data_IF_633911109819
#
_entry.id   IF_633911109819
#
_cell.length_a   1.000
_cell.length_b   1.000
_cell.length_c   1.000
_cell.angle_alpha   90.00
_cell.angle_beta   90.00
_cell.angle_gamma   90.00
#
_symmetry.space_group_name_H-M   'P 1'
#
loop_
_entity.id
_entity.type
_entity.pdbx_description
1 polymer ?
#
# COMPACT_ATOMS: atom_id res chain seq x y z
N UNK A 1 0.17 -18.16 -21.58
CA UNK A 1 0.98 -18.35 -22.82
C UNK A 1 2.49 -17.32 -22.26
N UNK A 2 3.34 -17.99 -21.77
CA UNK A 2 4.70 -16.97 -21.56
C UNK A 2 4.91 -16.46 -22.59
N UNK A 3 4.99 -15.24 -23.04
CA UNK A 3 5.77 -14.57 -24.08
C UNK A 3 7.32 -14.03 -23.76
N UNK A 4 8.12 -14.31 -24.39
CA UNK A 4 9.66 -13.55 -23.81
C UNK A 4 9.45 -12.58 -24.10
N UNK A 5 10.45 -12.07 -22.90
CA UNK A 5 11.17 -11.10 -22.08
C UNK A 5 11.19 -10.02 -23.62
N UNK A 6 11.48 -8.53 -24.06
CA UNK A 6 11.53 -8.01 -25.22
C UNK A 6 12.73 -8.01 -25.07
N UNK A 7 14.01 -7.66 -26.02
CA UNK A 7 15.33 -7.35 -25.77
C UNK A 7 15.32 -5.78 -25.81
N UNK A 8 16.48 -6.13 -24.36
CA UNK A 8 16.20 -4.76 -23.54
C UNK A 8 15.45 -4.45 -22.64
N UNK A 9 14.71 -5.65 -22.30
CA UNK A 9 13.96 -5.63 -20.66
C UNK A 9 14.63 -6.07 -19.69
N UNK A 10 13.90 -5.55 -18.66
CA UNK A 10 14.95 -6.25 -17.04
C UNK A 10 14.06 -6.28 -15.88
N UNK A 11 14.05 -7.16 -15.39
CA UNK A 11 13.24 -7.10 -13.69
C UNK A 11 14.39 -6.98 -12.70
N UNK A 12 13.33 -5.69 -12.22
CA UNK A 12 13.91 -4.85 -10.65
C UNK A 12 14.36 -5.71 -9.95
N UNK A 13 15.14 -5.69 -8.98
CA UNK A 13 15.03 -6.46 -7.50
C UNK A 13 13.44 -6.69 -6.73
N UNK A 14 12.82 -5.44 -7.17
CA UNK A 14 11.08 -5.38 -6.59
C UNK A 14 10.26 -6.14 -7.07
N UNK A 15 11.04 -6.86 -8.38
CA UNK A 15 10.22 -7.89 -9.14
C UNK A 15 9.20 -6.92 -10.32
N UNK A 16 9.10 -5.33 -10.57
CA UNK A 16 8.74 -4.73 -11.93
C UNK A 16 9.35 -5.11 -13.22
N UNK A 17 9.18 -5.70 -14.08
CA UNK A 17 9.35 -5.59 -15.17
C UNK A 17 9.63 -4.31 -15.86
N UNK A 18 10.52 -3.57 -16.43
CA UNK A 18 11.08 -2.60 -17.27
C UNK A 18 11.49 -2.86 -18.79
N UNK A 19 11.03 -2.20 -19.82
CA UNK A 19 10.88 -1.84 -21.03
C UNK A 19 11.83 -0.74 -21.48
N UNK A 20 12.76 -0.59 -22.18
CA UNK A 20 13.59 0.08 -23.07
C UNK A 20 12.61 0.71 -24.04
N UNK A 21 11.92 2.14 -24.05
CA UNK A 21 11.19 2.78 -25.01
C UNK A 21 11.97 3.82 -26.51
N UNK A 22 11.75 4.19 -26.91
CA UNK A 22 12.53 4.50 -28.42
C UNK A 22 12.78 5.79 -28.05
N UNK A 23 12.50 6.74 -26.78
CA UNK A 23 13.78 7.55 -26.51
C UNK A 23 15.11 7.22 -25.92
N UNK A 24 14.98 5.86 -26.21
CA UNK A 24 15.70 5.36 -24.84
C UNK A 24 16.00 5.07 -23.28
N UNK A 25 14.96 5.79 -22.50
CA UNK A 25 14.60 5.65 -21.03
C UNK A 25 13.93 4.56 -20.97
N UNK A 26 14.24 3.77 -19.89
CA UNK A 26 14.14 2.39 -19.11
C UNK A 26 12.37 3.02 -18.51
N UNK A 27 11.50 2.62 -18.55
CA UNK A 27 9.88 2.38 -18.16
C UNK A 27 9.13 1.14 -17.55
N UNK A 28 8.72 1.33 -16.61
CA UNK A 28 8.11 -0.10 -16.40
C UNK A 28 7.12 -0.12 -17.13
N UNK A 29 6.95 -2.00 -17.67
CA UNK A 29 5.75 -1.96 -18.58
C UNK A 29 4.53 -2.00 -18.22
N UNK A 30 4.30 -2.42 -16.82
CA UNK A 30 2.55 -1.90 -16.05
C UNK A 30 2.10 -0.27 -16.40
N UNK A 31 3.10 0.55 -16.79
CA UNK A 31 2.24 1.95 -16.43
C UNK A 31 2.49 2.10 -18.26
N UNK A 32 3.57 0.85 -19.18
CA UNK A 32 3.30 1.73 -20.69
C UNK A 32 2.34 0.73 -21.03
N UNK A 33 1.20 -0.34 -20.37
CA UNK A 33 0.52 -1.03 -20.53
C UNK A 33 -0.54 -0.16 -20.43
N UNK A 34 -0.67 0.31 -19.27
CA UNK A 34 -1.91 0.73 -19.20
C UNK A 34 -1.77 2.37 -19.64
N UNK A 35 -0.83 3.27 -20.15
CA UNK A 35 -0.84 4.54 -20.82
C UNK A 35 -1.37 4.51 -22.35
N UNK A 36 -1.32 3.38 -23.03
CA UNK A 36 -1.14 2.59 -24.30
C UNK A 36 -2.64 2.64 -24.62
N UNK A 37 -3.82 2.20 -23.33
CA UNK A 37 -5.25 2.01 -22.96
C UNK A 37 -6.07 3.12 -22.64
N UNK A 38 -5.37 4.03 -21.53
CA UNK A 38 -6.60 4.96 -20.91
C UNK A 38 -5.67 6.15 -21.17
N UNK A 39 -4.37 6.43 -21.34
CA UNK A 39 -3.86 7.57 -21.30
C UNK A 39 -2.99 7.85 -20.39
N UNK A 40 -2.27 9.09 -20.39
CA UNK A 40 -1.01 9.37 -19.41
C UNK A 40 -1.35 9.10 -17.94
N UNK A 41 -0.63 8.24 -17.22
CA UNK A 41 -1.04 8.14 -15.39
C UNK A 41 -1.33 9.49 -15.05
N UNK A 42 -2.04 10.32 -14.27
CA UNK A 42 -1.92 11.33 -13.56
C UNK A 42 -1.19 11.21 -12.58
N UNK A 43 -0.81 13.29 -12.28
CA UNK A 43 0.20 13.39 -10.81
C UNK A 43 -0.84 12.93 -9.56
N UNK A 44 -0.11 12.50 -9.45
CA UNK A 44 -0.41 11.56 -7.86
C UNK A 44 -1.14 10.06 -7.47
N UNK A 45 -1.16 9.96 -8.89
CA UNK A 45 -1.40 8.41 -9.25
C UNK A 45 -0.54 7.47 -9.36
N UNK A 46 -0.76 6.13 -8.79
CA UNK A 46 0.05 5.22 -9.35
C UNK A 46 -0.26 3.88 -9.91
N UNK A 47 0.11 3.04 -10.32
CA UNK A 47 -0.73 1.75 -11.12
C UNK A 47 -0.77 0.40 -10.01
N UNK A 48 -1.40 -0.05 -9.37
CA UNK A 48 -1.38 -0.87 -8.70
C UNK A 48 -1.65 -2.60 -9.13
N UNK A 49 -1.11 -3.30 -8.38
CA UNK A 49 -1.45 -4.96 -9.30
C UNK A 49 -2.26 -5.59 -8.46
N UNK A 50 -3.94 -5.72 -8.60
CA UNK A 50 -4.56 -6.31 -8.02
C UNK A 50 -4.23 -7.84 -6.81
N UNK A 51 -3.57 -8.97 -7.90
CA UNK A 51 -3.52 -9.98 -7.45
C UNK A 51 -1.58 -9.92 -7.15
N UNK A 52 -1.43 -8.29 -6.90
CA UNK A 52 0.08 -8.52 -6.26
C UNK A 52 1.32 -9.44 -6.98
N UNK A 53 1.01 -10.04 -8.14
CA UNK A 53 2.20 -10.13 -9.23
C UNK A 53 2.38 -9.44 -9.91
N UNK A 54 3.37 -8.89 -9.86
CA UNK A 54 4.19 -7.65 -10.55
C UNK A 54 4.71 -7.69 -11.63
N UNK A 55 4.45 -9.61 -12.35
CA UNK A 55 4.56 -9.03 -13.85
C UNK A 55 3.35 -9.77 -14.71
N UNK A 56 2.57 -10.07 -13.88
CA UNK A 56 1.42 -10.00 -14.44
C UNK A 56 0.37 -8.47 -14.61
N UNK A 57 0.97 -7.90 -16.12
CA UNK A 57 0.74 -6.74 -16.32
C UNK A 57 -0.77 -6.88 -17.59
N UNK A 58 -1.14 -7.74 -17.51
CA UNK A 58 -2.67 -7.90 -17.88
C UNK A 58 -3.85 -6.40 -17.33
N UNK A 59 -4.28 -6.02 -18.38
CA UNK A 59 -5.50 -4.83 -17.95
C UNK A 59 -6.16 -4.70 -16.98
N UNK A 60 -7.09 -6.09 -16.81
CA UNK A 60 -7.87 -6.90 -15.55
C UNK A 60 -7.06 -7.15 -14.37
N UNK A 61 -6.02 -6.95 -14.30
CA UNK A 61 -4.93 -6.95 -13.24
C UNK A 61 -4.48 -5.51 -12.69
N UNK A 62 -4.29 -4.40 -13.27
CA UNK A 62 -4.17 -3.34 -13.37
C UNK A 62 -5.50 -2.15 -12.56
N UNK A 63 -4.81 -1.72 -11.83
CA UNK A 63 -5.74 -0.30 -11.25
C UNK A 63 -5.16 1.32 -10.80
N UNK A 64 -5.37 2.20 -11.41
CA UNK A 64 -5.05 2.98 -11.36
C UNK A 64 -5.74 3.69 -9.72
N UNK A 65 -4.27 3.87 -8.79
CA UNK A 65 -5.11 4.51 -7.48
C UNK A 65 -4.57 5.90 -7.34
N UNK A 66 -4.80 6.30 -5.85
CA UNK A 66 -3.91 7.51 -5.48
C UNK A 66 -2.66 7.25 -4.74
N UNK A 67 -1.55 8.05 -4.58
CA UNK A 67 -0.72 7.38 -3.69
C UNK A 67 -1.35 6.58 -2.14
N UNK A 68 -1.97 7.22 -1.80
CA UNK A 68 -2.61 7.03 -0.10
C UNK A 68 -3.57 5.95 -0.32
N UNK A 69 -4.17 5.81 -1.22
CA UNK A 69 -4.74 4.16 -1.28
C UNK A 69 -3.48 3.19 -1.46
N UNK A 70 -2.88 3.40 -2.37
CA UNK A 70 -1.86 2.61 -2.88
C UNK A 70 -1.30 1.64 -1.35
N UNK A 71 -0.50 2.98 -0.34
CA UNK A 71 -0.05 2.79 0.97
C UNK A 71 -1.07 2.12 1.67
N UNK A 72 -2.63 2.26 1.75
CA UNK A 72 -3.58 1.81 2.37
C UNK A 72 -3.46 0.07 2.50
N UNK A 73 -3.82 -0.30 0.70
CA UNK A 73 -3.56 -1.12 0.29
C UNK A 73 -2.05 -1.92 1.27
N UNK A 74 -1.05 -1.68 0.64
CA UNK A 74 0.15 -2.33 1.31
C UNK A 74 -0.13 -2.50 2.51
N UNK A 75 -0.78 -1.64 3.40
CA UNK A 75 -0.88 -1.76 4.84
C UNK A 75 -1.63 -2.54 5.30
N UNK A 76 -2.37 -3.05 4.65
CA UNK A 76 -2.63 -4.57 4.70
C UNK A 76 -4.77 -4.07 5.06
N UNK A 77 -5.04 -2.74 4.57
CA UNK A 77 -6.01 -1.80 4.64
C UNK A 77 -7.25 -2.13 3.10
N UNK A 78 -8.28 -2.46 4.28
CA UNK A 78 -9.50 -2.71 2.92
C UNK A 78 -10.31 -1.58 2.92
N UNK A 79 -10.77 -1.71 1.34
CA UNK A 79 -11.53 0.13 1.33
C UNK A 79 -13.24 -0.97 1.27
N UNK A 80 -14.04 0.55 2.03
CA UNK A 80 -15.67 -0.90 2.29
C UNK A 80 -16.42 0.44 1.95
N UNK A 81 -17.11 0.22 0.87
CA UNK A 81 -17.39 1.72 0.07
C UNK A 81 -16.75 3.03 -0.01
N UNK A 82 -17.20 3.76 0.83
CA UNK A 82 -16.41 4.75 0.73
C UNK A 82 -15.53 4.69 1.83
N UNK A 83 -15.26 4.07 3.18
CA UNK A 83 -14.65 3.99 4.19
C UNK A 83 -13.38 2.92 4.06
N UNK A 84 -12.46 3.57 4.68
CA UNK A 84 -10.84 2.42 5.09
C UNK A 84 -11.33 2.09 6.36
N UNK A 85 -10.95 0.44 6.13
CA UNK A 85 -11.11 -0.28 7.63
C UNK A 85 -9.62 -1.28 7.59
N UNK A 86 -9.35 -0.57 8.77
CA UNK A 86 -7.90 -1.44 9.18
C UNK A 86 -8.10 -2.42 10.29
N UNK A 87 -6.87 -3.82 10.27
CA UNK A 87 -7.23 -4.83 11.06
C UNK A 87 -6.44 -4.59 12.35
N UNK A 88 -6.82 -4.21 13.34
CA UNK A 88 -6.00 -3.94 14.99
C UNK A 88 -4.90 -5.19 15.28
N UNK A 89 -3.71 -4.47 15.55
CA UNK A 89 -2.80 -5.95 15.81
C UNK A 89 -2.82 -6.64 16.75
N UNK A 90 -3.71 -5.75 17.66
CA UNK A 90 -3.87 -6.35 19.04
C UNK A 90 -5.06 -6.84 19.17
N UNK A 91 -6.84 -6.97 19.15
CA UNK A 91 -7.77 -7.29 18.74
C UNK A 91 -8.11 -7.81 17.86
N UNK A 92 -7.24 -7.82 16.98
CA UNK A 92 -7.70 -8.14 15.59
C UNK A 92 -8.95 -7.84 14.93
N UNK A 93 -9.64 -6.73 14.94
CA UNK A 93 -11.10 -6.43 14.76
C UNK A 93 -10.59 -5.51 13.35
N UNK A 94 -11.44 -5.75 12.45
CA UNK A 94 -11.22 -4.13 11.35
C UNK A 94 -11.76 -3.17 12.02
N UNK A 95 -11.73 -1.79 11.71
CA UNK A 95 -12.33 -1.12 12.44
C UNK A 95 -11.98 0.17 11.44
N UNK A 96 -12.72 1.15 11.49
CA UNK A 96 -12.80 2.49 10.20
C UNK A 96 -11.41 3.36 10.66
N UNK A 97 -10.56 3.62 9.97
CA UNK A 97 -9.41 4.18 10.39
C UNK A 97 -10.00 6.02 11.13
N UNK A 98 -10.34 6.16 9.96
CA UNK A 98 -11.44 7.72 10.68
C UNK A 98 -11.63 7.78 11.63
N UNK A 99 -12.25 7.11 12.48
CA UNK A 99 -12.72 7.02 13.91
C UNK A 99 -12.32 6.07 14.78
N UNK A 100 -11.82 5.06 14.19
CA UNK A 100 -10.58 3.85 15.41
C UNK A 100 -9.91 4.40 15.93
N UNK A 101 -8.53 4.73 14.34
CA UNK A 101 -7.55 4.76 14.83
C UNK A 101 -6.54 5.92 14.52
N UNK A 102 -5.63 6.71 14.93
CA UNK A 102 -4.51 7.50 15.21
C UNK A 102 -3.89 7.76 13.88
N UNK A 103 -4.26 8.07 13.11
CA UNK A 103 -3.66 8.96 12.22
C UNK A 103 -2.30 10.21 12.59
N UNK A 104 -0.90 9.57 11.82
CA UNK A 104 0.06 10.40 12.55
C UNK A 104 -0.09 12.02 11.55
N UNK A 105 -0.08 12.92 11.99
CA UNK A 105 -0.05 14.23 11.47
C UNK A 105 1.56 14.63 10.81
N UNK A 106 0.98 14.81 9.58
CA UNK A 106 2.34 15.06 8.20
C UNK A 106 2.97 13.58 7.83
N UNK A 107 1.83 12.75 8.35
CA UNK A 107 2.74 11.42 7.41
C UNK A 107 0.95 10.49 6.85
N UNK A 108 0.66 10.00 5.64
CA UNK A 108 -0.47 9.72 5.49
C UNK A 108 -0.39 7.96 6.51
N UNK A 109 0.23 7.68 7.57
CA UNK A 109 0.48 6.92 8.15
C UNK A 109 -0.40 6.73 9.01
N UNK A 110 -1.22 5.47 9.92
CA UNK A 110 -2.08 5.06 10.66
C UNK A 110 -1.97 4.21 11.31
N UNK A 111 -2.36 4.46 13.30
CA UNK A 111 -1.35 3.27 13.95
C UNK A 111 -1.62 2.03 13.67
N UNK A 112 -0.84 1.01 13.89
CA UNK A 112 -1.29 -0.70 13.46
C UNK A 112 -2.25 -0.73 15.06
N UNK A 113 -2.32 -0.07 15.83
CA UNK A 113 -3.28 -0.53 16.77
C UNK A 113 -4.83 0.20 16.99
N UNK A 114 -6.04 -0.18 17.45
CA UNK A 114 -6.82 1.16 17.41
C UNK A 114 -7.13 1.82 18.35
N UNK A 115 -7.48 2.64 18.76
CA UNK A 115 -7.55 3.66 19.62
C UNK A 115 -7.79 3.18 20.94
N UNK A 116 -8.71 2.12 21.37
CA UNK A 116 -8.88 1.57 22.55
C UNK A 116 -7.76 0.39 22.91
N UNK A 117 -7.15 0.04 21.74
CA UNK A 117 -6.04 -0.84 22.32
C UNK A 117 -5.05 0.37 22.54
N UNK A 118 -4.65 1.46 22.22
CA UNK A 118 -3.45 2.11 22.26
C UNK A 118 -3.62 2.71 23.51
N UNK A 119 -4.94 2.92 23.92
CA UNK A 119 -5.39 3.39 25.62
C UNK A 119 -4.90 2.17 26.46
N UNK A 120 -5.46 0.55 26.24
CA UNK A 120 -4.48 -0.13 27.29
C UNK A 120 -3.59 -0.17 27.04
N UNK A 121 -2.67 -0.17 26.45
CA UNK A 121 -1.28 -0.12 25.97
C UNK A 121 -0.35 1.15 27.27
N UNK A 122 -1.05 1.88 27.06
CA UNK A 122 -0.48 3.42 27.66
C UNK A 122 -0.86 3.00 29.29
N UNK A 123 -2.10 2.60 29.48
CA UNK A 123 -2.41 2.48 30.72
C UNK A 123 -1.68 1.17 31.68
N UNK A 124 -1.43 -0.07 30.71
CA UNK A 124 -0.45 -1.10 31.37
C UNK A 124 0.94 -0.61 31.68
N UNK A 125 1.62 0.29 30.55
CA UNK A 125 2.62 0.87 30.42
C UNK A 125 2.85 1.34 31.94
N UNK A 126 2.34 2.94 32.03
CA UNK A 126 1.71 3.52 33.55
C UNK A 126 2.22 2.69 34.86
N UNK A 127 1.60 1.61 34.74
CA UNK A 127 1.18 0.52 35.98
C UNK A 127 2.49 0.43 35.89
N UNK A 128 2.99 -0.12 34.94
CA UNK A 128 4.70 -1.02 35.30
C UNK A 128 5.27 -0.27 35.34
N UNK A 129 5.59 1.05 34.57
CA UNK A 129 6.66 2.26 35.33
C UNK A 129 6.31 2.25 37.01
N UNK A 130 5.01 2.23 37.42
CA UNK A 130 4.64 2.61 38.68
C UNK A 130 5.37 1.21 39.52
N UNK A 131 5.55 0.44 39.30
CA UNK A 131 6.06 -1.10 40.03
C UNK A 131 7.72 -1.15 40.04
N UNK A 132 8.27 -0.32 39.07
CA UNK A 132 9.25 -0.36 38.99
C UNK A 132 10.21 0.71 39.51
N UNK A 133 9.28 1.85 40.42
CA UNK A 133 10.20 2.76 40.99
C UNK A 133 9.68 2.26 42.45
N UNK A 134 8.71 1.35 42.79
CA UNK A 134 8.33 1.09 44.14
C UNK A 134 9.59 -0.30 44.58
N UNK A 135 10.43 -0.72 43.76
CA UNK A 135 11.45 -2.21 44.02
C UNK A 135 12.58 -1.07 43.84
#
# INVERSE_FOLDING_TARGET
>A
MNLPAPRGSGVTPHGYRRLRTKDRRLRFEHVLVWEAHFGPVPPGHEIHHVNQDKLDNRLENLRLVTRLEHKRIHSGCIRFGATWLKRCRRCRWYRDIATEFYVYPGSNGVMGICRRCAVDVAVDNKRRRALKRSS
#
